data_IF_341070254963
#
_entry.id   IF_341070254963
#
_cell.length_a   1.000
_cell.length_b   1.000
_cell.length_c   1.000
_cell.angle_alpha   90.00
_cell.angle_beta   90.00
_cell.angle_gamma   90.00
#
_symmetry.space_group_name_H-M   'P 1'
#
loop_
_entity.id
_entity.type
_entity.pdbx_description
1 polymer ?
#
# COMPACT_ATOMS: atom_id res chain seq x y z
N UNK A 1 19.54 -6.13 12.21
CA UNK A 1 18.87 -6.46 10.88
C UNK A 1 19.82 -5.32 9.91
N UNK A 2 20.76 -5.79 9.28
CA UNK A 2 21.55 -5.10 8.21
C UNK A 2 20.66 -4.53 7.27
N UNK A 3 20.70 -3.20 6.63
CA UNK A 3 19.81 -2.56 6.09
C UNK A 3 20.21 -3.18 4.64
N UNK A 4 19.98 -3.99 3.46
CA UNK A 4 20.07 -3.99 2.46
C UNK A 4 20.09 -2.89 1.24
N UNK A 5 21.64 -2.01 1.58
CA UNK A 5 22.00 -1.02 0.73
C UNK A 5 22.27 -1.68 -0.69
N UNK A 6 23.06 -1.84 -0.68
CA UNK A 6 23.75 -2.75 -2.24
C UNK A 6 22.98 -3.44 -2.41
N UNK A 7 22.10 -4.62 -2.24
CA UNK A 7 21.33 -5.37 -2.62
C UNK A 7 20.37 -4.95 -3.46
N UNK A 8 19.40 -3.64 -2.62
CA UNK A 8 18.37 -3.07 -3.23
C UNK A 8 19.25 -1.93 -4.28
N UNK A 9 20.33 -1.44 -4.21
CA UNK A 9 21.03 -0.91 -5.25
C UNK A 9 20.96 -1.69 -6.09
N UNK A 10 21.48 -3.20 -6.31
CA UNK A 10 21.24 -3.90 -7.86
C UNK A 10 20.12 -4.37 -8.07
N UNK A 11 19.48 -4.70 -7.09
CA UNK A 11 18.31 -5.28 -7.33
C UNK A 11 17.17 -4.03 -8.14
N UNK A 12 17.49 -2.38 -7.60
CA UNK A 12 16.42 -1.57 -8.71
C UNK A 12 17.46 -1.41 -9.83
N UNK A 13 18.87 -1.47 -10.31
CA UNK A 13 19.17 -1.78 -11.05
C UNK A 13 18.88 -2.84 -12.30
N UNK A 14 18.69 -4.29 -11.97
CA UNK A 14 17.88 -5.06 -12.39
C UNK A 14 16.55 -4.59 -12.62
N UNK A 15 15.46 -4.24 -11.80
CA UNK A 15 14.15 -3.98 -12.45
C UNK A 15 14.10 -2.16 -13.52
N UNK A 16 15.10 -1.61 -13.66
CA UNK A 16 15.20 -0.45 -14.37
C UNK A 16 15.76 -1.11 -15.83
N UNK A 17 16.63 -2.46 -15.99
CA UNK A 17 16.97 -2.73 -17.25
C UNK A 17 15.79 -3.83 -17.32
N UNK A 18 15.03 -4.02 -16.81
CA UNK A 18 13.85 -5.31 -17.22
C UNK A 18 12.77 -4.31 -18.16
N UNK A 19 12.55 -2.91 -17.39
CA UNK A 19 11.48 -2.10 -17.74
C UNK A 19 11.74 -1.56 -19.00
N UNK A 20 13.02 -1.07 -19.40
CA UNK A 20 13.18 -0.37 -20.51
C UNK A 20 14.09 -1.10 -21.40
N UNK A 21 14.05 -2.47 -21.16
CA UNK A 21 14.94 -3.49 -22.29
C UNK A 21 16.55 -3.61 -22.37
N UNK A 22 16.69 -2.76 -20.75
CA UNK A 22 18.27 -2.69 -20.97
C UNK A 22 19.38 -4.29 -20.66
N UNK A 23 20.53 -4.08 -21.69
CA UNK A 23 21.20 -5.32 -21.08
C UNK A 23 21.69 -5.03 -19.27
N UNK A 24 21.30 -5.61 -18.68
CA UNK A 24 21.38 -5.39 -16.85
C UNK A 24 23.08 -5.87 -16.88
N UNK A 25 23.63 -5.16 -16.08
CA UNK A 25 25.17 -5.79 -15.35
C UNK A 25 25.32 -6.55 -14.58
N UNK A 26 26.64 -7.37 -14.59
CA UNK A 26 27.19 -8.57 -14.10
C UNK A 26 26.58 -8.30 -12.31
N UNK A 27 26.49 -9.30 -11.69
CA UNK A 27 26.37 -8.79 -10.05
C UNK A 27 27.62 -8.63 -9.70
N UNK A 28 27.31 -7.91 -8.81
CA UNK A 28 28.87 -6.66 -8.40
C UNK A 28 29.69 -7.96 -7.09
N UNK A 29 30.64 -7.67 -7.37
CA UNK A 29 31.83 -8.60 -6.40
C UNK A 29 31.30 -8.07 -4.84
N UNK A 30 31.30 -9.23 -4.29
CA UNK A 30 30.53 -9.49 -2.85
C UNK A 30 29.32 -9.22 -2.71
N UNK A 31 28.21 -9.09 -3.65
CA UNK A 31 26.77 -9.25 -3.30
C UNK A 31 26.76 -11.34 -3.54
N UNK A 32 25.60 -11.34 -3.18
CA UNK A 32 25.14 -12.60 -3.10
C UNK A 32 23.61 -12.48 -3.85
N UNK A 33 23.12 -13.11 -5.18
CA UNK A 33 22.10 -13.01 -5.59
C UNK A 33 21.05 -13.72 -4.54
N UNK A 34 21.02 -14.48 -3.09
CA UNK A 34 20.45 -15.12 -2.62
C UNK A 34 19.79 -14.03 -1.81
N UNK A 35 20.47 -12.38 -1.52
CA UNK A 35 20.28 -11.59 -1.20
C UNK A 35 19.11 -10.74 -1.81
N UNK A 36 20.00 -10.52 -2.85
CA UNK A 36 19.19 -9.87 -3.89
C UNK A 36 17.53 -10.21 -4.08
N UNK A 37 17.64 -11.71 -4.39
CA UNK A 37 16.21 -12.21 -4.41
C UNK A 37 15.25 -12.00 -3.22
N UNK A 38 16.27 -12.03 -1.85
CA UNK A 38 15.10 -11.87 -0.56
C UNK A 38 14.63 -10.10 -0.64
N UNK A 39 15.38 -9.57 -1.10
CA UNK A 39 15.29 -7.96 -1.34
C UNK A 39 13.74 -8.16 -2.67
N UNK A 40 13.89 -8.69 -3.16
CA UNK A 40 13.36 -8.56 -4.57
C UNK A 40 11.85 -9.21 -4.15
N UNK A 41 11.76 -10.04 -3.62
CA UNK A 41 10.65 -10.65 -2.87
C UNK A 41 9.68 -9.95 -2.00
N UNK A 42 10.68 -9.42 -0.87
CA UNK A 42 10.74 -8.28 0.01
C UNK A 42 9.85 -7.01 -0.19
N UNK A 43 10.38 -6.38 -1.52
CA UNK A 43 9.50 -5.25 -2.08
C UNK A 43 8.23 -5.51 -3.14
N UNK A 44 7.78 -6.92 -3.46
CA UNK A 44 7.28 -7.65 -4.56
C UNK A 44 7.35 -7.33 -6.39
N UNK A 45 8.79 -7.01 -6.41
CA UNK A 45 9.25 -6.76 -7.70
C UNK A 45 10.55 -7.65 -7.75
N UNK A 46 10.55 -8.60 -7.36
CA UNK A 46 11.32 -10.25 -7.85
C UNK A 46 10.75 -10.59 -8.97
N UNK A 47 8.97 -10.56 -9.51
CA UNK A 47 9.03 -10.67 -10.68
C UNK A 47 9.37 -10.09 -11.84
N UNK A 48 9.76 -8.74 -11.75
CA UNK A 48 9.97 -7.89 -12.83
C UNK A 48 11.54 -8.24 -12.74
N UNK A 49 12.17 -8.21 -12.00
CA UNK A 49 13.65 -8.47 -11.96
C UNK A 49 13.99 -9.71 -12.81
N UNK A 50 13.57 -10.97 -12.29
CA UNK A 50 13.71 -12.11 -13.10
C UNK A 50 14.25 -11.83 -14.93
N UNK A 51 13.38 -10.77 -15.62
CA UNK A 51 13.59 -10.51 -16.86
C UNK A 51 14.85 -9.94 -17.15
N UNK A 52 15.87 -9.54 -16.15
CA UNK A 52 16.90 -8.84 -16.17
C UNK A 52 17.73 -10.04 -15.56
N UNK A 53 17.41 -10.75 -14.88
CA UNK A 53 18.56 -11.99 -14.43
C UNK A 53 18.23 -13.20 -15.48
N UNK A 54 17.53 -13.23 -16.35
CA UNK A 54 17.84 -14.53 -17.36
C UNK A 54 18.66 -13.62 -18.29
N UNK A 55 18.95 -12.40 -18.37
CA UNK A 55 20.02 -11.96 -19.72
C UNK A 55 21.40 -11.48 -19.22
N UNK A 56 21.64 -12.29 -17.84
CA UNK A 56 23.01 -11.81 -17.44
C UNK A 56 23.74 -13.51 -17.76
N UNK A 57 24.95 -12.84 -18.10
CA UNK A 57 25.91 -14.25 -18.20
C UNK A 57 26.29 -15.01 -16.87
N UNK A 58 26.31 -14.67 -15.71
CA UNK A 58 26.86 -15.57 -15.44
C UNK A 58 25.08 -15.18 -13.75
N UNK A 59 24.79 -16.61 -14.19
CA UNK A 59 23.19 -17.00 -13.49
C UNK A 59 23.54 -17.25 -12.08
N UNK A 60 22.69 -17.18 -11.26
CA UNK A 60 22.72 -17.61 -10.26
C UNK A 60 22.36 -19.26 -10.09
N UNK A 61 22.33 -19.76 -8.96
CA UNK A 61 22.79 -21.49 -8.72
C UNK A 61 21.12 -22.18 -9.43
N UNK A 62 20.81 -23.30 -10.00
CA UNK A 62 19.58 -23.22 -10.29
C UNK A 62 18.58 -23.28 -9.85
N UNK A 63 18.54 -23.81 -7.99
CA UNK A 63 17.36 -23.65 -7.70
C UNK A 63 17.55 -22.25 -7.30
N UNK A 64 18.26 -21.67 -6.80
CA UNK A 64 17.43 -20.27 -6.88
C UNK A 64 17.46 -19.56 -8.09
N UNK A 65 17.84 -20.14 -9.08
CA UNK A 65 17.25 -19.54 -10.55
C UNK A 65 15.65 -19.81 -10.72
N UNK A 66 15.57 -21.41 -10.40
CA UNK A 66 13.70 -21.79 -10.22
C UNK A 66 12.68 -20.77 -9.32
N UNK A 67 13.64 -20.19 -7.81
CA UNK A 67 12.51 -19.47 -7.44
C UNK A 67 12.93 -18.18 -7.57
N UNK A 68 13.26 -17.39 -8.51
CA UNK A 68 12.89 -16.30 -9.61
C UNK A 68 12.09 -16.20 -10.24
N UNK A 69 12.51 -17.44 -11.42
CA UNK A 69 11.49 -17.74 -12.31
C UNK A 69 10.12 -18.29 -11.69
N UNK A 70 9.67 -18.81 -11.02
CA UNK A 70 8.49 -19.19 -10.10
C UNK A 70 8.18 -17.58 -9.86
N UNK A 71 8.41 -16.79 -9.54
CA UNK A 71 7.97 -15.18 -8.91
C UNK A 71 7.15 -14.77 -10.05
N UNK A 72 7.81 -15.12 -11.54
CA UNK A 72 7.39 -14.71 -12.73
C UNK A 72 5.99 -14.96 -13.09
N UNK A 73 6.38 -16.72 -12.91
CA UNK A 73 5.26 -17.67 -13.62
C UNK A 73 3.91 -17.41 -12.77
N UNK A 74 4.52 -17.20 -10.85
CA UNK A 74 3.32 -16.81 -10.25
C UNK A 74 2.56 -15.63 -10.61
N UNK A 75 3.16 -14.28 -10.49
CA UNK A 75 2.42 -13.41 -11.20
C UNK A 75 1.77 -13.21 -12.65
N UNK A 76 2.15 -14.29 -13.52
CA UNK A 76 1.40 -14.02 -14.80
C UNK A 76 0.07 -15.38 -14.76
N UNK A 77 0.00 -16.45 -13.81
CA UNK A 77 -1.04 -16.93 -13.16
C UNK A 77 -1.99 -15.83 -12.49
N UNK A 78 -1.62 -15.79 -11.19
CA UNK A 78 -2.29 -14.26 -10.83
C UNK A 78 -3.02 -13.48 -11.21
N UNK A 79 -2.40 -12.98 -12.52
CA UNK A 79 -2.93 -12.09 -13.35
C UNK A 79 -3.77 -12.88 -14.11
N UNK A 80 -4.21 -13.65 -14.34
CA UNK A 80 -4.50 -14.29 -15.63
C UNK A 80 -6.18 -14.18 -14.40
N UNK A 81 -6.06 -14.82 -13.54
CA UNK A 81 -7.16 -15.48 -12.52
C UNK A 81 -7.38 -13.95 -11.76
N UNK A 82 -6.58 -13.01 -11.71
CA UNK A 82 -7.21 -11.76 -11.52
C UNK A 82 -8.28 -10.92 -12.19
N UNK A 83 -7.31 -10.70 -13.82
CA UNK A 83 -8.66 -10.43 -14.85
C UNK A 83 -9.69 -10.98 -14.94
N UNK A 84 -10.30 -12.52 -14.90
CA UNK A 84 -11.13 -13.49 -14.94
C UNK A 84 -12.07 -13.02 -13.63
N UNK A 85 -11.66 -12.62 -12.90
CA UNK A 85 -12.31 -12.59 -11.63
C UNK A 85 -12.64 -11.15 -11.65
N UNK A 86 -12.10 -10.11 -12.08
CA UNK A 86 -12.75 -8.83 -12.16
C UNK A 86 -13.71 -8.94 -13.50
N UNK A 87 -13.60 -9.38 -14.35
CA UNK A 87 -14.76 -9.39 -15.59
C UNK A 87 -16.06 -10.31 -14.95
N UNK A 88 -16.03 -11.57 -14.26
CA UNK A 88 -17.35 -11.90 -13.40
C UNK A 88 -17.63 -10.88 -13.14
N UNK A 89 -17.12 -9.70 -12.01
CA UNK A 89 -17.48 -9.14 -11.11
C UNK A 89 -18.84 -7.99 -11.97
N UNK A 90 -17.74 -7.35 -12.66
CA UNK A 90 -18.34 -6.14 -13.65
C UNK A 90 -19.31 -6.97 -14.33
N UNK A 91 -19.89 -8.16 -15.13
CA UNK A 91 -20.70 -8.34 -15.46
C UNK A 91 -21.84 -8.76 -14.61
N UNK A 92 -21.71 -9.31 -13.24
CA UNK A 92 -22.66 -9.20 -12.25
C UNK A 92 -23.32 -7.66 -11.69
N UNK A 93 -22.35 -6.60 -11.87
CA UNK A 93 -22.52 -5.26 -11.81
C UNK A 93 -23.52 -4.96 -12.73
N UNK A 94 -22.76 -5.19 -14.01
CA UNK A 94 -23.48 -4.26 -15.32
C UNK A 94 -25.37 -4.92 -15.15
N UNK A 95 -25.03 -6.12 -15.15
CA UNK A 95 -26.90 -7.27 -15.05
C UNK A 95 -27.38 -6.35 -13.88
N UNK A 96 -27.02 -6.09 -12.98
CA UNK A 96 -27.85 -5.41 -11.47
C UNK A 96 -28.23 -3.57 -11.71
N UNK A 97 -27.36 -3.32 -12.78
CA UNK A 97 -27.48 -1.84 -12.86
C UNK A 97 -26.56 -1.02 -11.80
N UNK A 98 -25.89 -1.70 -11.17
CA UNK A 98 -24.54 -1.00 -10.05
C UNK A 98 -23.24 -0.73 -10.85
N UNK A 99 -23.81 1.12 -10.63
CA UNK A 99 -22.46 1.86 -11.30
C UNK A 99 -21.10 1.05 -10.48
N UNK A 100 -19.88 0.79 -11.30
CA UNK A 100 -18.85 1.10 -10.33
C UNK A 100 -17.45 1.92 -10.70
N UNK A 101 -16.13 2.03 -9.56
CA UNK A 101 -15.45 2.89 -10.21
C UNK A 101 -13.73 1.60 -9.70
N UNK A 102 -13.06 0.71 -10.72
CA UNK A 102 -11.84 0.11 -10.62
C UNK A 102 -11.06 1.52 -10.03
N UNK A 103 -10.34 0.92 -9.02
CA UNK A 103 -9.00 1.41 -8.34
C UNK A 103 -7.61 1.06 -8.12
N UNK A 104 -6.72 1.55 -7.96
CA UNK A 104 -5.42 0.92 -7.93
C UNK A 104 -5.06 -0.03 -8.54
N UNK A 105 -4.96 -1.20 -8.50
CA UNK A 105 -4.31 -2.30 -9.11
C UNK A 105 -4.44 -2.45 -10.75
N UNK A 106 -5.94 -2.57 -10.60
CA UNK A 106 -6.54 -3.05 -12.10
C UNK A 106 -6.70 -2.14 -12.71
N UNK A 107 -6.04 -0.23 -12.79
CA UNK A 107 -6.30 0.61 -13.19
C UNK A 107 -4.92 0.74 -13.50
N UNK A 108 -3.89 0.09 -12.41
CA UNK A 108 -2.43 0.55 -12.87
C UNK A 108 -1.79 -0.31 -13.83
N UNK A 109 -1.78 -1.71 -13.59
CA UNK A 109 -1.38 -2.41 -13.97
C UNK A 109 -0.90 -2.19 -15.74
N UNK A 110 -2.28 -1.92 -16.40
CA UNK A 110 -2.17 -1.44 -17.88
C UNK A 110 -1.00 -0.29 -18.32
N UNK A 111 -0.78 0.29 -17.17
CA UNK A 111 0.57 1.35 -17.56
C UNK A 111 1.69 0.88 -17.46
N UNK A 112 2.15 -0.56 -16.94
CA UNK A 112 2.95 -1.24 -17.01
C UNK A 112 3.34 -2.05 -18.55
N UNK A 113 4.48 -2.37 -18.98
CA UNK A 113 5.04 -2.52 -20.31
C UNK A 113 4.26 -4.03 -20.25
N UNK A 114 4.08 -4.80 -18.92
CA UNK A 114 3.48 -6.23 -18.92
C UNK A 114 2.65 -5.77 -17.45
N UNK A 115 1.28 -6.19 -17.78
CA UNK A 115 0.42 -5.81 -16.59
C UNK A 115 0.90 -6.59 -15.47
N UNK A 116 1.06 -8.03 -15.89
CA UNK A 116 1.59 -8.98 -14.72
C UNK A 116 2.62 -8.73 -13.61
N UNK A 117 3.61 -7.76 -14.30
CA UNK A 117 4.52 -6.63 -13.82
C UNK A 117 4.45 -6.44 -12.30
N UNK A 118 2.85 -5.74 -12.66
CA UNK A 118 2.27 -5.36 -11.44
C UNK A 118 1.61 -6.15 -10.56
N UNK A 119 2.41 -7.25 -9.76
CA UNK A 119 1.46 -7.90 -8.49
C UNK A 119 0.01 -7.05 -7.51
N UNK A 120 -1.22 -7.83 -7.71
CA UNK A 120 -1.79 -6.83 -6.09
C UNK A 120 -2.00 -8.21 -5.75
N UNK A 121 -2.68 -7.75 -4.29
CA UNK A 121 -3.56 -8.49 -3.72
C UNK A 121 -4.60 -8.87 -3.71
N UNK A 122 -5.79 -8.00 -3.68
CA UNK A 122 -7.18 -7.36 -3.67
C UNK A 122 -7.27 -7.00 -5.39
N UNK A 123 -8.60 -6.86 -5.55
CA UNK A 123 -9.67 -6.58 -6.67
C UNK A 123 -10.19 -5.00 -5.91
N UNK A 124 -9.96 -3.68 -6.08
CA UNK A 124 -10.80 -2.83 -5.74
C UNK A 124 -11.73 -1.84 -6.60
N UNK A 125 -13.22 -2.28 -5.97
CA UNK A 125 -14.16 -1.61 -6.74
C UNK A 125 -14.36 -0.18 -5.65
N UNK A 126 -15.16 0.77 -6.15
CA UNK A 126 -16.16 1.82 -5.35
C UNK A 126 -17.64 1.50 -6.10
N UNK A 127 -18.36 1.55 -5.20
CA UNK A 127 -19.82 1.67 -5.72
C UNK A 127 -20.55 2.74 -4.83
N UNK A 128 -21.96 2.77 -5.42
CA UNK A 128 -22.84 3.65 -4.16
C UNK A 128 -23.23 2.55 -3.29
N UNK A 129 -23.36 3.33 -1.90
CA UNK A 129 -23.41 2.85 -1.04
C UNK A 129 -24.97 1.91 -0.44
N UNK A 130 -25.66 2.13 -1.33
CA UNK A 130 -27.02 2.04 -1.44
C UNK A 130 -26.93 0.19 -2.08
N UNK A 131 -26.07 0.35 -3.32
CA UNK A 131 -25.91 -1.19 -3.76
C UNK A 131 -24.64 -2.12 -3.16
N UNK A 132 -24.34 -1.48 -2.03
CA UNK A 132 -23.44 -2.65 -1.04
C UNK A 132 -24.03 -3.50 -0.57
N UNK A 133 -25.29 -4.24 0.05
CA UNK A 133 -25.89 -5.48 0.13
C UNK A 133 -25.90 -6.43 -1.11
N UNK A 134 -26.41 -5.73 -2.23
CA UNK A 134 -26.65 -6.62 -3.32
C UNK A 134 -25.38 -6.73 -4.66
N UNK A 135 -24.43 -5.67 -3.77
CA UNK A 135 -23.07 -6.16 -4.79
C UNK A 135 -22.32 -7.46 -3.67
N UNK A 136 -22.85 -7.80 -2.23
CA UNK A 136 -22.73 -8.61 -1.48
C UNK A 136 -23.29 -10.07 -1.75
N UNK A 137 -24.10 -10.02 -2.53
CA UNK A 137 -24.93 -11.19 -2.54
C UNK A 137 -24.70 -11.54 -4.30
N UNK A 138 -23.87 -10.49 -5.53
CA UNK A 138 -23.58 -10.88 -6.46
C UNK A 138 -22.37 -11.58 -6.31
N UNK A 139 -21.60 -10.88 -4.96
CA UNK A 139 -19.64 -12.00 -5.02
C UNK A 139 -20.04 -13.15 -3.73
N UNK A 140 -21.40 -13.23 -3.13
CA UNK A 140 -21.92 -14.77 -3.20
C UNK A 140 -22.35 -15.86 -4.07
N UNK A 141 -23.01 -15.44 -5.06
CA UNK A 141 -23.23 -16.09 -6.21
C UNK A 141 -22.08 -16.00 -6.92
N UNK A 142 -21.17 -15.85 -7.33
CA UNK A 142 -19.82 -16.00 -8.03
C UNK A 142 -18.88 -16.56 -6.66
N UNK A 143 -19.11 -17.22 -6.02
CA UNK A 143 -18.77 -18.36 -4.92
C UNK A 143 -17.46 -17.93 -3.76
N UNK A 144 -17.48 -15.90 -3.99
CA UNK A 144 -17.08 -15.41 -2.90
C UNK A 144 -17.47 -15.53 -1.35
N UNK A 145 -16.54 -15.96 -0.27
CA UNK A 145 -16.98 -15.78 1.00
C UNK A 145 -16.71 -14.42 1.52
N UNK A 146 -18.18 -13.62 1.70
CA UNK A 146 -17.81 -12.18 2.08
C UNK A 146 -17.41 -12.30 3.61
N UNK A 147 -17.51 -10.81 4.11
CA UNK A 147 -17.14 -10.27 4.96
C UNK A 147 -17.73 -8.75 5.06
N UNK A 148 -18.68 -8.56 5.52
CA UNK A 148 -19.00 -7.37 5.35
C UNK A 148 -18.39 -6.48 7.21
N UNK A 149 -18.11 -4.93 6.88
CA UNK A 149 -17.51 -4.43 7.44
C UNK A 149 -18.21 -2.89 7.74
N UNK A 150 -19.43 -3.34 8.20
CA UNK A 150 -20.00 -2.18 9.09
C UNK A 150 -20.89 -1.85 7.94
N UNK A 151 -21.27 -2.60 6.80
CA UNK A 151 -22.23 -1.48 5.70
C UNK A 151 -21.73 -0.02 5.17
N UNK A 152 -19.85 -0.16 5.11
CA UNK A 152 -18.96 0.98 4.31
C UNK A 152 -18.16 -0.02 3.48
N UNK A 153 -17.57 -1.16 3.66
CA UNK A 153 -16.97 -1.95 2.68
C UNK A 153 -17.20 -3.80 2.91
N UNK A 154 -17.59 -4.50 1.62
CA UNK A 154 -17.18 -5.42 1.59
C UNK A 154 -15.78 -6.15 1.24
N UNK A 155 -15.54 -6.96 1.95
CA UNK A 155 -14.36 -8.28 1.51
C UNK A 155 -14.67 -9.38 1.25
N UNK A 156 -14.70 -9.53 -0.39
CA UNK A 156 -14.33 -11.11 -0.61
C UNK A 156 -13.74 -11.84 -1.02
N UNK A 157 -13.41 -13.38 -0.30
CA UNK A 157 -12.16 -14.16 -0.88
C UNK A 157 -13.04 -15.10 -1.72
N UNK A 158 -12.08 -16.06 -2.68
CA UNK A 158 -12.53 -16.97 -3.17
C UNK A 158 -11.00 -17.55 -3.94
N UNK A 159 -10.98 -18.80 -3.68
CA UNK A 159 -9.76 -19.64 -3.72
C UNK A 159 -9.60 -19.58 -5.11
N UNK A 160 -8.43 -19.77 -5.59
CA UNK A 160 -7.63 -19.81 -4.75
C UNK A 160 -6.69 -18.19 -4.89
N UNK A 161 -6.68 -17.80 -4.09
CA UNK A 161 -6.55 -16.60 -3.55
C UNK A 161 -6.68 -14.85 -4.20
N UNK A 162 -7.83 -15.41 -4.83
CA UNK A 162 -9.01 -13.62 -5.63
C UNK A 162 -9.17 -13.18 -4.05
N UNK A 163 -8.74 -12.23 -3.71
CA UNK A 163 -9.26 -10.82 -2.87
C UNK A 163 -10.08 -10.10 -3.56
N UNK A 164 -11.08 -9.65 -3.03
CA UNK A 164 -11.84 -8.64 -3.26
C UNK A 164 -12.33 -7.36 -2.34
N UNK A 165 -11.88 -6.19 -2.65
CA UNK A 165 -12.81 -5.24 -1.66
C UNK A 165 -13.63 -4.37 -2.21
N UNK A 166 -14.70 -3.95 -2.15
CA UNK A 166 -15.46 -2.98 -2.47
C UNK A 166 -16.24 -2.32 -1.37
N UNK A 167 -15.54 -0.74 -1.81
CA UNK A 167 -15.75 0.20 -0.78
C UNK A 167 -17.34 1.03 -1.51
N UNK A 168 -17.29 2.22 -0.56
CA UNK A 168 -18.37 3.47 -0.84
C UNK A 168 -17.80 4.39 -1.18
N UNK A 169 -16.57 4.86 -0.27
CA UNK A 169 -15.64 6.26 -0.36
C UNK A 169 -14.06 6.16 -0.78
N UNK A 170 -13.54 6.75 -0.87
CA UNK A 170 -11.95 7.36 -1.03
C UNK A 170 -11.57 6.87 0.40
N UNK A 171 -11.77 4.96 0.62
CA UNK A 171 -10.89 5.31 2.18
C UNK A 171 -10.54 6.12 3.22
N UNK A 172 -12.41 5.81 4.11
CA UNK A 172 -12.68 6.80 5.63
C UNK A 172 -11.69 6.82 6.40
N UNK A 173 -10.74 5.84 6.73
CA UNK A 173 -9.51 5.80 7.93
C UNK A 173 -8.71 7.10 7.64
N UNK A 174 -8.49 7.40 6.04
CA UNK A 174 -7.41 8.44 6.04
C UNK A 174 -8.50 9.61 5.44
N UNK A 175 -9.22 10.32 6.03
CA UNK A 175 -10.06 11.35 5.16
C UNK A 175 -9.27 12.30 5.17
N UNK A 176 -7.85 12.81 6.06
CA UNK A 176 -7.06 13.57 5.93
C UNK A 176 -6.61 13.97 4.68
N UNK A 177 -6.73 12.99 4.14
CA UNK A 177 -5.87 12.85 2.16
C UNK A 177 -6.83 12.98 1.50
N UNK A 178 -8.32 12.01 1.57
CA UNK A 178 -9.31 11.88 0.44
C UNK A 178 -10.19 13.14 0.37
N UNK A 179 -10.56 14.05 1.77
CA UNK A 179 -11.35 14.73 2.10
C UNK A 179 -11.01 16.22 1.24
N UNK A 180 -9.99 16.05 0.35
CA UNK A 180 -9.68 17.18 -0.34
C UNK A 180 -10.33 16.85 -1.91
N UNK A 181 -10.23 15.97 -2.26
CA UNK A 181 -10.93 15.14 -3.39
C UNK A 181 -12.26 15.54 -3.72
N UNK A 182 -12.50 15.41 -5.01
CA UNK A 182 -14.26 15.00 -5.34
C UNK A 182 -14.55 14.06 -4.76
N UNK A 183 -16.15 13.88 -4.80
CA UNK A 183 -16.76 12.67 -4.75
C UNK A 183 -16.27 11.57 -5.41
N UNK A 184 -16.43 10.42 -5.78
CA UNK A 184 -15.38 8.90 -6.62
C UNK A 184 -16.22 8.96 -7.82
N UNK A 185 -17.98 9.48 -8.18
CA UNK A 185 -18.89 9.43 -9.23
C UNK A 185 -18.83 10.77 -9.98
N UNK A 186 -18.22 11.67 -8.95
CA UNK A 186 -18.47 13.48 -9.48
C UNK A 186 -17.90 13.51 -11.11
N UNK A 187 -16.66 12.62 -11.44
CA UNK A 187 -16.29 13.04 -12.59
C UNK A 187 -16.99 12.34 -13.71
N UNK A 188 -17.68 10.91 -13.34
CA UNK A 188 -18.50 10.15 -13.87
C UNK A 188 -19.55 10.34 -13.94
N UNK A 189 -20.69 11.49 -13.25
CA UNK A 189 -21.28 12.09 -13.71
C UNK A 189 -21.39 13.54 -14.91
N UNK A 190 -20.25 13.93 -14.68
CA UNK A 190 -19.64 15.14 -15.35
C UNK A 190 -19.59 14.59 -16.87
N UNK A 191 -18.62 13.64 -17.11
CA UNK A 191 -18.06 13.24 -18.49
C UNK A 191 -18.10 11.72 -18.84
N UNK A 192 -18.90 10.92 -18.01
CA UNK A 192 -19.20 9.63 -18.73
C UNK A 192 -18.02 8.54 -18.35
N UNK A 193 -16.93 9.21 -17.62
CA UNK A 193 -15.62 8.22 -17.51
C UNK A 193 -15.18 8.77 -15.86
N UNK A 194 -14.68 7.70 -15.21
CA UNK A 194 -13.87 8.01 -14.05
C UNK A 194 -12.22 9.34 -14.77
N UNK A 195 -12.23 10.72 -14.21
CA UNK A 195 -11.51 11.71 -14.79
C UNK A 195 -9.77 11.32 -14.21
N UNK A 196 -9.26 11.77 -15.30
CA UNK A 196 -7.82 11.13 -15.66
C UNK A 196 -6.87 11.84 -13.67
N UNK A 197 -7.48 13.20 -13.86
CA UNK A 197 -6.80 14.00 -12.51
C UNK A 197 -7.18 13.49 -11.36
N UNK A 198 -8.40 12.97 -10.81
CA UNK A 198 -9.10 12.15 -9.92
C UNK A 198 -8.08 10.60 -9.98
N UNK A 199 -7.96 10.01 -10.47
CA UNK A 199 -7.25 8.85 -10.85
C UNK A 199 -5.63 8.82 -10.63
N UNK A 200 -5.29 10.10 -11.12
CA UNK A 200 -3.85 10.04 -10.61
C UNK A 200 -3.67 10.79 -9.05
N UNK A 201 -4.68 11.81 -8.76
CA UNK A 201 -4.33 11.91 -7.30
C UNK A 201 -4.61 11.22 -6.08
N UNK A 202 -6.13 10.48 -6.59
CA UNK A 202 -6.16 8.97 -5.79
C UNK A 202 -4.93 8.18 -5.65
N UNK A 203 -4.08 7.66 -6.16
CA UNK A 203 -3.05 7.10 -6.39
C UNK A 203 -2.07 7.56 -5.54
N UNK A 204 -1.48 9.01 -5.56
CA UNK A 204 -0.34 9.35 -5.13
C UNK A 204 -1.08 9.95 -3.68
N UNK A 205 -2.25 9.77 -3.35
CA UNK A 205 -2.27 10.30 -2.25
C UNK A 205 -2.64 9.20 -1.31
N UNK A 206 -2.98 7.52 -2.28
CA UNK A 206 -2.61 6.53 -1.51
C UNK A 206 -1.47 5.88 -1.28
N UNK A 207 -0.01 6.49 -2.52
CA UNK A 207 1.01 6.49 -1.31
C UNK A 207 1.41 6.94 -0.33
N UNK A 208 0.91 8.62 -0.36
CA UNK A 208 1.12 9.76 0.73
C UNK A 208 1.00 8.53 2.21
N UNK A 209 -0.49 8.03 2.36
CA UNK A 209 -0.90 7.43 3.02
C UNK A 209 -0.47 6.29 4.03
N UNK A 210 0.28 5.25 2.80
CA UNK A 210 0.93 4.35 3.07
C UNK A 210 2.31 4.84 3.82
N UNK A 211 3.24 5.57 3.34
CA UNK A 211 4.07 5.87 3.38
C UNK A 211 4.11 6.59 4.86
N UNK A 212 3.34 7.32 4.67
CA UNK A 212 3.10 7.88 6.44
C UNK A 212 2.35 7.22 7.84
N UNK A 213 1.30 6.44 7.00
CA UNK A 213 0.75 5.65 8.65
C UNK A 213 1.43 4.19 8.63
N UNK A 214 2.00 3.27 7.79
CA UNK A 214 1.97 1.91 7.46
C UNK A 214 3.68 1.56 7.14
N UNK A 215 3.89 2.37 5.97
CA UNK A 215 4.68 1.66 5.29
C UNK A 215 4.61 0.96 4.00
N UNK A 216 5.57 1.58 2.86
CA UNK A 216 5.46 0.89 1.75
C UNK A 216 6.83 0.92 0.96
N UNK A 217 7.06 0.14 0.32
CA UNK A 217 8.16 -0.33 -0.56
C UNK A 217 8.24 -0.03 -1.64
N UNK A 218 9.75 -0.70 -2.73
CA UNK A 218 10.04 -0.38 -4.09
C UNK A 218 8.57 -0.39 -5.16
N UNK A 219 7.99 -0.95 -5.26
CA UNK A 219 6.97 -1.12 -5.70
C UNK A 219 6.02 0.15 -5.82
N UNK A 220 5.92 0.40 -5.12
CA UNK A 220 4.90 2.06 -4.87
C UNK A 220 5.54 2.82 -5.46
N UNK A 221 6.66 3.21 -5.32
CA UNK A 221 7.78 3.99 -6.16
C UNK A 221 7.86 3.64 -7.68
N UNK A 222 7.86 2.89 -8.31
CA UNK A 222 7.83 1.73 -9.49
C UNK A 222 6.25 2.31 -10.32
N UNK A 223 4.76 2.37 -8.99
CA UNK A 223 3.90 2.80 -9.63
C UNK A 223 3.28 4.26 -9.77
N UNK A 224 4.27 5.21 -9.02
CA UNK A 224 4.10 6.48 -9.59
C UNK A 224 5.40 6.68 -10.45
N UNK A 225 6.36 6.03 -10.68
CA UNK A 225 6.91 6.19 -12.01
C UNK A 225 5.90 6.25 -13.17
N UNK A 226 5.16 4.96 -13.16
CA UNK A 226 4.51 4.72 -14.26
C UNK A 226 3.14 5.94 -14.26
N UNK A 227 2.55 6.16 -13.48
CA UNK A 227 1.56 7.52 -12.97
C UNK A 227 2.31 8.66 -13.89
N UNK A 228 3.37 9.14 -13.12
CA UNK A 228 3.54 10.24 -14.10
C UNK A 228 3.92 10.30 -15.08
N UNK A 229 4.52 9.22 -16.36
CA UNK A 229 5.14 8.79 -17.42
C UNK A 229 3.92 8.70 -18.14
N UNK A 230 2.79 7.96 -17.71
CA UNK A 230 1.29 8.43 -18.50
C UNK A 230 0.52 8.97 -18.38
N UNK A 231 0.67 10.19 -16.87
CA UNK A 231 -0.16 11.10 -17.44
C UNK A 231 0.22 12.71 -16.96
N UNK A 232 1.16 13.11 -17.06
CA UNK A 232 1.92 14.50 -16.68
C UNK A 232 1.23 15.17 -17.58
N UNK A 233 1.15 14.52 -19.12
CA UNK A 233 1.09 15.36 -20.47
C UNK A 233 -1.05 15.58 -20.34
N UNK A 234 -1.35 14.73 -19.49
CA UNK A 234 -3.03 14.36 -19.58
C UNK A 234 -4.08 14.99 -18.54
N UNK A 235 -2.97 14.95 -17.08
CA UNK A 235 -3.57 15.68 -16.12
C UNK A 235 -3.48 17.34 -16.45
N UNK A 236 -4.38 18.28 -15.49
CA UNK A 236 -4.13 19.71 -15.08
C UNK A 236 -3.45 19.67 -13.94
N UNK A 237 -2.16 20.32 -14.21
CA UNK A 237 -1.10 20.61 -13.27
C UNK A 237 -1.39 21.60 -11.91
N UNK A 238 -2.16 22.76 -12.62
CA UNK A 238 -2.90 23.79 -11.65
C UNK A 238 -3.77 22.89 -10.74
N UNK A 239 -4.20 21.97 -11.03
CA UNK A 239 -5.82 21.72 -10.58
C UNK A 239 -4.73 20.13 -9.30
N UNK A 240 -4.32 19.42 -10.38
CA UNK A 240 -3.22 18.41 -9.09
C UNK A 240 -2.36 19.30 -7.99
N UNK A 241 -1.70 20.52 -8.21
CA UNK A 241 -1.10 21.39 -6.98
C UNK A 241 -1.61 21.37 -6.12
N UNK A 242 -3.55 22.14 -6.66
CA UNK A 242 -4.10 22.76 -5.65
C UNK A 242 -4.55 21.38 -4.79
N UNK A 243 -4.96 20.45 -4.83
CA UNK A 243 -5.02 19.09 -4.37
C UNK A 243 -4.32 18.77 -3.25
N UNK A 244 -3.10 18.41 -3.92
CA UNK A 244 -1.87 18.08 -3.12
C UNK A 244 -1.90 19.28 -1.86
N UNK A 245 -1.65 20.80 -2.18
CA UNK A 245 -1.09 21.37 -1.04
C UNK A 245 -2.72 21.33 -0.12
N UNK A 246 -3.43 21.44 -0.50
CA UNK A 246 -5.19 21.07 0.72
C UNK A 246 -4.93 20.13 1.33
N UNK A 247 -4.46 18.73 0.37
CA UNK A 247 -3.92 17.70 1.23
C UNK A 247 -2.71 17.54 2.13
N UNK A 248 -1.96 18.45 2.19
CA UNK A 248 -0.62 18.63 2.90
C UNK A 248 0.46 17.47 1.85
N UNK A 249 0.47 17.69 1.12
CA UNK A 249 1.21 15.62 0.09
C UNK A 249 1.69 16.93 -0.89
N UNK A 250 2.05 18.10 -1.12
CA UNK A 250 2.93 18.48 -2.31
C UNK A 250 4.24 18.37 -2.13
N UNK A 251 5.00 18.48 -1.41
CA UNK A 251 6.11 17.73 -0.99
C UNK A 251 6.69 16.96 -1.28
N UNK A 252 5.71 15.77 -0.74
CA UNK A 252 6.00 14.62 -0.47
C UNK A 252 6.16 14.55 -1.98
N UNK A 253 4.58 14.37 -2.79
CA UNK A 253 4.03 14.28 -4.03
C UNK A 253 5.57 14.37 -4.97
N UNK A 254 6.40 15.52 -4.76
CA UNK A 254 7.53 16.02 -5.85
C UNK A 254 8.65 15.33 -5.29
N UNK A 255 8.96 15.12 -3.98
CA UNK A 255 10.36 14.26 -3.75
C UNK A 255 9.52 12.82 -3.92
N UNK A 256 8.40 12.32 -3.99
CA UNK A 256 8.35 11.13 -4.99
C UNK A 256 8.30 10.79 -6.41
N UNK A 257 8.10 11.92 -7.01
CA UNK A 257 8.23 12.00 -8.54
C UNK A 257 9.26 11.90 -8.94
N UNK A 258 10.62 12.83 -8.09
CA UNK A 258 12.04 12.73 -7.94
C UNK A 258 12.70 11.61 -7.78
N UNK A 259 12.33 10.97 -7.03
CA UNK A 259 12.86 9.67 -6.14
C UNK A 259 12.45 8.71 -7.68
N UNK A 260 11.19 8.93 -8.17
CA UNK A 260 10.76 7.94 -8.85
C UNK A 260 11.63 7.55 -10.46
N UNK A 261 11.68 8.90 -10.83
CA UNK A 261 12.78 9.33 -11.89
C UNK A 261 14.02 8.97 -11.82
N UNK A 262 14.60 8.81 -9.99
CA UNK A 262 16.16 8.81 -10.18
C UNK A 262 16.53 7.18 -10.13
N UNK A 263 15.33 6.25 -9.44
CA UNK A 263 15.37 5.10 -9.71
C UNK A 263 15.25 4.13 -10.83
N UNK A 264 14.46 4.49 -11.79
CA UNK A 264 13.52 4.27 -12.89
C UNK A 264 13.27 4.86 -14.06
N UNK A 265 14.31 6.02 -14.45
CA UNK A 265 14.54 6.51 -15.14
C UNK A 265 15.27 6.03 -16.44
N UNK A 266 15.01 6.21 -17.67
CA UNK A 266 16.30 5.93 -18.64
C UNK A 266 17.73 5.96 -17.94
N UNK A 267 18.11 7.18 -17.78
CA UNK A 267 19.22 7.45 -17.67
C UNK A 267 19.70 7.06 -16.31
N UNK A 268 21.07 6.12 -15.69
CA UNK A 268 21.30 5.78 -14.75
C UNK A 268 21.60 7.01 -13.55
N UNK A 269 21.26 7.26 -12.72
CA UNK A 269 21.84 8.16 -11.36
C UNK A 269 22.42 7.71 -10.55
N UNK A 270 23.11 8.33 -9.89
CA UNK A 270 23.30 8.03 -8.63
C UNK A 270 22.23 7.76 -7.41
N UNK A 271 22.46 6.58 -6.63
CA UNK A 271 21.12 6.16 -5.70
C UNK A 271 21.68 6.97 -4.20
N UNK A 272 20.11 7.97 -4.73
CA UNK A 272 19.44 8.74 -3.39
C UNK A 272 19.84 8.66 -2.46
N UNK A 273 20.61 8.88 -1.28
CA UNK A 273 20.46 9.09 -0.12
C UNK A 273 19.75 9.73 1.08
N UNK A 274 18.33 10.01 0.39
CA UNK A 274 17.35 10.82 1.06
C UNK A 274 16.81 9.77 1.96
N UNK A 275 16.03 10.65 2.74
CA UNK A 275 15.08 10.00 3.99
C UNK A 275 14.29 8.94 3.11
N UNK A 276 13.84 9.55 2.10
CA UNK A 276 12.64 8.92 1.62
C UNK A 276 13.14 7.32 0.99
N UNK A 277 14.07 7.80 0.06
CA UNK A 277 15.00 6.38 -0.24
C UNK A 277 14.86 5.59 0.86
N UNK A 278 15.91 5.86 1.66
CA UNK A 278 15.87 4.78 2.80
C UNK A 278 14.63 4.61 3.57
N UNK A 279 13.37 4.97 3.87
CA UNK A 279 11.92 4.85 4.02
C UNK A 279 11.53 3.53 3.12
N UNK A 280 11.75 3.82 2.06
CA UNK A 280 10.94 2.80 0.97
C UNK A 280 11.61 1.73 0.98
N UNK A 281 13.08 1.58 1.24
CA UNK A 281 14.13 0.38 1.44
C UNK A 281 13.86 -0.44 2.28
N UNK A 282 13.34 0.48 3.06
CA UNK A 282 13.51 -0.22 5.01
C UNK A 282 12.04 -0.70 5.01
N UNK A 283 10.77 -0.45 4.69
CA UNK A 283 9.22 -0.44 5.03
C UNK A 283 9.20 -1.93 3.81
N UNK A 284 9.40 -2.33 3.14
CA UNK A 284 8.55 -3.37 2.17
C UNK A 284 7.44 -2.88 2.00
N UNK A 285 6.90 -3.82 1.14
CA UNK A 285 5.38 -3.70 0.59
C UNK A 285 4.20 -3.14 1.48
N UNK A 286 4.32 -3.83 2.77
CA UNK A 286 3.41 -3.69 3.97
C UNK A 286 3.52 -2.93 5.29
N UNK A 287 4.77 -2.10 4.87
CA UNK A 287 5.41 -1.81 5.86
C UNK A 287 6.12 -2.56 7.03
N UNK A 288 6.82 -2.84 7.71
CA UNK A 288 7.50 -3.38 8.90
C UNK A 288 6.66 -2.93 10.08
N UNK A 289 6.69 -3.81 11.36
CA UNK A 289 6.17 -3.21 12.62
C UNK A 289 6.55 -1.83 12.86
N UNK A 290 7.93 -2.03 13.03
CA UNK A 290 8.92 -0.99 13.73
C UNK A 290 8.83 0.73 12.95
N UNK A 291 8.39 0.42 11.17
CA UNK A 291 8.35 1.73 10.82
C UNK A 291 6.58 2.18 11.47
N UNK A 292 5.83 1.25 11.32
CA UNK A 292 4.34 1.32 11.54
C UNK A 292 4.34 2.23 13.30
N UNK A 293 5.21 1.39 13.83
CA UNK A 293 5.00 2.10 15.28
C UNK A 293 5.88 3.32 15.78
N UNK A 294 7.23 3.31 14.92
CA UNK A 294 7.78 4.65 14.80
C UNK A 294 6.49 6.16 13.75
N UNK A 295 6.54 5.91 13.17
CA UNK A 295 5.13 6.71 12.59
C UNK A 295 3.70 7.14 13.64
N UNK A 296 3.18 5.75 14.21
CA UNK A 296 2.01 6.21 15.11
C UNK A 296 2.86 6.90 16.23
N UNK A 297 4.27 6.58 16.72
CA UNK A 297 5.10 7.64 18.14
C UNK A 297 5.05 9.03 17.88
N UNK A 298 5.38 9.52 16.15
CA UNK A 298 5.75 10.30 15.61
C UNK A 298 4.80 11.32 15.41
N UNK A 299 3.29 10.38 15.69
CA UNK A 299 2.06 11.73 15.38
C UNK A 299 1.64 11.74 16.63
N UNK A 300 2.04 11.31 18.18
CA UNK A 300 1.63 11.19 19.19
C UNK A 300 2.91 12.44 19.94
N UNK A 301 3.56 13.03 19.10
CA UNK A 301 4.46 13.44 19.78
C UNK A 301 4.26 15.05 19.72
N UNK A 302 3.86 15.61 20.80
CA UNK A 302 3.42 16.80 21.29
C UNK A 302 4.21 16.94 23.26
N UNK A 303 5.42 16.77 22.95
CA UNK A 303 6.56 16.85 24.40
C UNK A 303 7.60 16.01 24.09
N UNK A 304 8.23 15.78 25.42
CA UNK A 304 9.08 14.69 25.76
C UNK A 304 8.44 13.52 25.13
N UNK A 305 9.66 12.84 24.73
CA UNK A 305 9.43 11.09 24.59
C UNK A 305 8.76 10.17 25.26
N UNK A 306 9.11 10.15 26.66
CA UNK A 306 8.35 9.68 27.89
C UNK A 306 6.82 9.66 28.02
N UNK A 307 6.42 10.60 27.46
CA UNK A 307 5.20 11.03 27.50
C UNK A 307 4.36 10.83 26.22
N UNK A 308 4.74 10.39 25.24
CA UNK A 308 4.41 10.04 24.08
C UNK A 308 4.34 8.90 24.38
N UNK A 309 5.20 8.02 24.75
CA UNK A 309 5.17 6.37 25.01
C UNK A 309 4.10 5.80 26.17
N UNK A 310 3.62 7.02 27.24
CA UNK A 310 2.87 6.90 28.20
C UNK A 310 1.25 7.00 26.91
N UNK A 311 1.33 8.09 26.50
CA UNK A 311 -0.03 8.36 25.47
C UNK A 311 -0.21 7.27 24.66
N UNK A 312 0.97 6.47 24.25
CA UNK A 312 0.63 5.59 22.88
C UNK A 312 -0.02 4.62 23.85
N UNK A 313 0.72 3.99 25.29
CA UNK A 313 -0.22 2.88 26.07
C UNK A 313 -1.40 3.23 26.24
N UNK A 314 -1.66 4.34 26.64
CA UNK A 314 -2.68 4.62 27.60
C UNK A 314 -4.09 4.72 26.65
N UNK A 315 -3.92 5.05 25.19
CA UNK A 315 -4.97 5.24 23.94
C UNK A 315 -4.73 3.68 23.45
N UNK A 316 -3.72 2.94 23.50
CA UNK A 316 -3.65 1.29 23.24
C UNK A 316 -4.59 0.72 24.15
N UNK A 317 -4.30 0.60 25.39
CA UNK A 317 -5.15 0.48 26.72
C UNK A 317 -6.73 0.78 26.83
N UNK A 318 -6.95 1.65 26.91
CA UNK A 318 -8.00 2.04 27.22
C UNK A 318 -8.62 2.67 26.15
N UNK A 319 -8.54 2.49 25.00
CA UNK A 319 -9.03 2.48 23.52
C UNK A 319 -9.49 4.28 23.81
N UNK A 320 -9.90 4.59 21.91
CA UNK A 320 -10.71 5.69 22.32
C UNK A 320 -12.33 5.36 22.08
N UNK A 321 -12.85 6.48 22.57
CA UNK A 321 -14.44 6.50 22.51
C UNK A 321 -15.20 5.93 21.37
N UNK A 322 -14.70 6.76 20.11
CA UNK A 322 -14.96 6.44 18.94
C UNK A 322 -14.18 4.72 18.75
N UNK A 323 -13.29 4.20 18.68
CA UNK A 323 -12.82 2.75 18.60
C UNK A 323 -13.59 1.56 19.41
N UNK A 324 -14.34 2.02 20.72
CA UNK A 324 -15.10 1.16 21.76
C UNK A 324 -16.33 0.74 21.51
N UNK A 325 -16.66 2.05 20.41
CA UNK A 325 -18.62 2.70 19.70
C UNK A 325 -18.47 1.61 19.02
N UNK A 326 -17.32 0.82 17.76
CA UNK A 326 -17.06 0.33 16.87
C UNK A 326 -17.42 -1.00 17.32
N UNK A 327 -16.41 -1.41 18.38
CA UNK A 327 -16.27 -2.64 18.97
C UNK A 327 -17.82 -3.13 19.75
N UNK A 328 -18.18 -2.00 20.09
CA UNK A 328 -19.79 -2.11 21.07
C UNK A 328 -20.81 -1.52 20.57
N UNK A 329 -21.52 -1.20 19.23
CA UNK A 329 -22.59 -0.70 19.16
C UNK A 329 -23.55 -0.07 20.21
N UNK A 330 -23.71 -1.01 20.89
CA UNK A 330 -24.70 -1.02 22.43
C UNK A 330 -23.91 0.79 23.23
N UNK A 331 -23.18 0.88 23.33
CA UNK A 331 -22.45 2.11 23.87
C UNK A 331 -22.79 3.76 22.84
N UNK A 332 -23.65 3.26 21.52
CA UNK A 332 -24.44 4.41 21.06
C UNK A 332 -25.63 4.59 21.58
N UNK A 333 -26.10 3.73 22.73
CA UNK A 333 -27.63 4.26 23.22
C UNK A 333 -26.80 3.92 24.85
N UNK A 334 -26.34 3.91 25.03
CA UNK A 334 -25.91 3.60 26.75
C UNK A 334 -24.52 3.67 26.89
N UNK A 335 -24.03 5.19 27.13
CA UNK A 335 -22.56 5.18 27.13
C UNK A 335 -22.09 5.24 29.10
N UNK A 336 -23.33 5.07 29.54
CA UNK A 336 -22.88 4.31 30.65
C UNK A 336 -22.39 3.26 31.56
N UNK A 337 -21.96 2.17 29.56
CA UNK A 337 -21.86 1.20 29.78
C UNK A 337 -20.23 0.95 29.65
N UNK A 338 -20.02 2.11 29.17
CA UNK A 338 -18.12 1.93 28.68
C UNK A 338 -17.65 1.89 29.32
N UNK A 339 -17.54 1.59 31.35
CA UNK A 339 -16.49 1.20 31.82
C UNK A 339 -16.64 -0.80 31.72
N UNK A 340 -17.46 -1.15 31.95
CA UNK A 340 -17.70 -2.21 31.53
C UNK A 340 -17.51 -3.04 30.29
N UNK A 341 -17.76 -2.05 28.76
CA UNK A 341 -17.27 -2.82 27.61
C UNK A 341 -15.79 -2.61 27.70
N UNK A 342 -15.09 -1.59 27.85
CA UNK A 342 -13.80 -1.29 28.51
C UNK A 342 -13.22 -3.07 29.00
N UNK A 343 -13.71 -2.88 30.18
CA UNK A 343 -13.40 -3.90 31.06
C UNK A 343 -13.44 -5.48 30.13
N UNK A 344 -14.76 -5.59 29.60
CA UNK A 344 -14.51 -6.89 28.84
C UNK A 344 -13.69 -6.94 27.40
N UNK A 345 -13.17 -5.43 26.69
CA UNK A 345 -11.95 -5.60 25.77
C UNK A 345 -10.80 -6.14 26.69
N UNK A 346 -10.38 -5.60 27.51
CA UNK A 346 -9.32 -6.02 28.03
C UNK A 346 -8.94 -6.73 28.34
N UNK A 347 -10.10 -7.70 29.07
CA UNK A 347 -9.88 -9.12 29.61
C UNK A 347 -9.82 -10.12 27.80
N UNK A 348 -10.63 -9.79 26.55
CA UNK A 348 -9.98 -10.26 25.38
C UNK A 348 -8.85 -9.93 25.46
N UNK A 349 -8.28 -8.83 25.55
CA UNK A 349 -6.67 -8.88 25.08
C UNK A 349 -5.33 -9.99 25.83
N UNK A 350 -6.22 -9.86 27.15
CA UNK A 350 -5.30 -10.94 28.02
C UNK A 350 -5.17 -12.18 27.21
N UNK A 351 -5.92 -13.20 26.23
CA UNK A 351 -5.47 -13.89 25.83
C UNK A 351 -4.25 -14.28 25.20
N UNK A 352 -3.76 -15.57 25.78
CA UNK A 352 -2.46 -15.70 25.59
C UNK A 352 -1.44 -15.20 24.21
N UNK A 353 -2.43 -15.56 23.21
CA UNK A 353 -1.68 -15.64 21.80
C UNK A 353 -1.49 -13.56 21.77
N UNK A 354 -2.11 -13.23 22.28
CA UNK A 354 -2.21 -11.19 22.18
C UNK A 354 -1.51 -10.76 22.90
N UNK A 355 -1.04 -11.64 24.16
CA UNK A 355 -0.36 -11.33 24.89
C UNK A 355 1.23 -11.25 24.54
N UNK A 356 1.50 -12.41 24.12
CA UNK A 356 2.78 -12.43 23.13
C UNK A 356 3.11 -11.64 22.36
N UNK A 357 1.85 -11.40 21.23
CA UNK A 357 2.26 -10.02 20.39
C UNK A 357 2.26 -8.92 21.16
N UNK A 358 1.83 -8.36 22.30
CA UNK A 358 1.63 -7.44 22.85
C UNK A 358 3.04 -6.98 23.73
N UNK A 359 3.48 -7.76 24.23
CA UNK A 359 4.94 -8.19 24.34
C UNK A 359 6.49 -7.75 23.64
N UNK A 360 6.02 -8.53 22.14
CA UNK A 360 7.12 -8.18 20.99
C UNK A 360 6.44 -6.33 20.86
N UNK A 361 5.43 -6.07 20.79
CA UNK A 361 4.91 -4.81 20.69
C UNK A 361 5.56 -3.59 21.76
N UNK A 362 5.68 -4.20 22.72
CA UNK A 362 6.15 -3.19 24.18
C UNK A 362 7.47 -3.49 23.63
N UNK A 363 8.32 -4.41 23.41
CA UNK A 363 9.94 -4.45 23.26
C UNK A 363 10.19 -3.55 21.92
N UNK A 364 9.62 -3.66 20.87
CA UNK A 364 9.81 -2.27 19.76
C UNK A 364 9.77 -1.13 20.41
N UNK A 365 8.73 -0.95 21.25
CA UNK A 365 8.79 0.54 21.51
C UNK A 365 9.37 1.07 22.92
N UNK A 366 9.74 0.04 23.54
CA UNK A 366 11.37 0.20 24.39
C UNK A 366 12.56 0.28 23.50
N UNK A 367 12.68 -0.36 22.89
CA UNK A 367 13.72 -0.47 22.11
C UNK A 367 14.23 0.57 20.96
N UNK A 368 13.48 1.85 21.04
CA UNK A 368 13.33 2.70 20.30
C UNK A 368 14.09 3.46 20.51
N UNK A 369 15.29 3.50 19.86
CA UNK A 369 15.82 4.70 20.10
C UNK A 369 15.37 5.93 19.45
N UNK A 370 14.85 7.10 20.19
CA UNK A 370 14.75 8.33 19.19
C UNK A 370 15.61 9.13 19.28
N UNK A 371 16.49 9.29 18.25
CA UNK A 371 17.66 10.00 17.79
C UNK A 371 17.05 11.46 17.53
N UNK A 372 17.34 12.37 18.67
CA UNK A 372 17.20 13.62 18.63
C UNK A 372 18.46 14.88 17.60
N UNK A 373 17.06 14.84 16.59
CA UNK A 373 17.60 15.16 15.22
C UNK A 373 16.50 15.88 14.82
N UNK A 374 15.42 16.53 15.57
CA UNK A 374 14.75 17.50 14.75
C UNK A 374 14.40 18.88 15.95
N UNK A 375 15.57 19.49 15.64
CA UNK A 375 15.69 21.22 16.44
C UNK A 375 15.87 21.39 14.70
N UNK A 376 14.50 22.77 14.29
CA UNK A 376 15.56 22.93 13.15
C UNK A 376 16.73 23.90 13.69
N UNK A 377 17.57 24.39 12.98
CA UNK A 377 18.51 25.20 13.02
C UNK A 377 17.66 26.76 12.72
N UNK A 378 18.20 27.99 13.53
CA UNK A 378 18.03 29.12 13.45
C UNK A 378 18.53 29.56 12.25
#
# INVERSE_FOLDING_TARGET
MQVFSDECEYLLHLVRCAIHDLQPQELPEGLLFGRVYECGVYHHVANIAFYSVERLTNKPEVELYRKWEDCRNMAVVRHINQIYAAQEIRQGFLAAGIRWIEVQGTRIKPLYPQPEWRTMSDIDFIIDRENLPEAAEILKMLGYICKDSHGVEVDGFRSPNINVEIHTEYFPEASQYYSTMRPPFASVEETGAYDANEFYLYNILHIAKHYFLNGCGIRRVLDAYYLNKNYSQIIDGSYIKSILERANAADFAAELAELANTWFGMEEQDFPKTKMARFFIQSGLHGNRASKLKNRLAKTFDGTVRFAKLKYFLRRFLGTPKNLRKDYPVLERYIFLYPFCWLHRTFRALKPQKLKRLRKEVEAVMNTKTTDESKPQT
#
